data_IF_025281532471
#
_entry.id   IF_025281532471
#
_cell.length_a   1.000
_cell.length_b   1.000
_cell.length_c   1.000
_cell.angle_alpha   90.00
_cell.angle_beta   90.00
_cell.angle_gamma   90.00
#
_symmetry.space_group_name_H-M   'P 1'
#
loop_
_entity.id
_entity.type
_entity.pdbx_description
1 polymer ?
#
# COMPACT_ATOMS: atom_id res chain seq x y z
N UNK A 1 23.27 4.23 14.32
CA UNK A 1 22.81 4.28 12.84
C UNK A 1 21.43 4.65 13.53
N UNK A 2 21.55 5.79 12.32
CA UNK A 2 19.78 5.92 12.56
C UNK A 2 19.49 5.12 11.42
N UNK A 3 17.83 4.64 12.06
CA UNK A 3 17.24 3.38 11.48
C UNK A 3 16.77 3.88 10.31
N UNK A 4 16.79 3.03 8.72
CA UNK A 4 15.99 3.54 8.01
C UNK A 4 14.75 3.09 7.99
N UNK A 5 13.72 3.96 7.74
CA UNK A 5 12.46 4.11 7.85
C UNK A 5 11.75 3.40 6.36
N UNK A 6 11.08 2.70 6.67
CA UNK A 6 10.39 1.60 5.02
C UNK A 6 9.49 1.61 5.56
N UNK A 7 8.65 2.17 4.35
CA UNK A 7 7.13 2.34 4.19
C UNK A 7 6.42 0.99 3.40
N UNK A 8 5.44 -0.42 3.55
CA UNK A 8 5.18 -1.64 2.91
C UNK A 8 4.04 -0.65 2.19
N UNK A 9 3.83 -0.75 0.94
CA UNK A 9 2.45 -0.20 0.01
C UNK A 9 2.13 -0.78 -0.47
N UNK A 10 0.64 -1.35 -0.12
CA UNK A 10 0.06 -2.12 -0.86
C UNK A 10 -1.05 -0.95 -1.76
N UNK A 11 -0.84 -1.14 -3.02
CA UNK A 11 -1.49 -0.69 -4.36
C UNK A 11 -2.69 -1.23 -4.48
N UNK A 12 -3.69 -0.37 -4.65
CA UNK A 12 -5.28 -0.79 -5.77
C UNK A 12 -5.78 0.37 -6.27
N UNK A 13 -5.05 0.06 -7.42
CA UNK A 13 -5.36 1.34 -8.44
C UNK A 13 -6.67 1.49 -9.04
N UNK A 14 -7.43 0.53 -9.00
CA UNK A 14 -8.78 0.55 -9.60
C UNK A 14 -9.97 0.68 -8.37
N UNK A 15 -9.59 0.99 -7.17
CA UNK A 15 -10.41 1.47 -5.64
C UNK A 15 -11.20 0.06 -5.67
N UNK A 16 -10.92 -0.94 -5.93
CA UNK A 16 -11.97 -2.35 -5.44
C UNK A 16 -12.02 -2.00 -3.67
N UNK A 17 -11.08 -1.94 -3.18
CA UNK A 17 -11.06 -1.94 -1.85
C UNK A 17 -12.36 -0.94 -1.25
N UNK A 18 -12.28 0.10 -1.89
CA UNK A 18 -13.35 1.40 -1.83
C UNK A 18 -14.77 1.21 -2.37
N UNK A 19 -14.84 0.24 -3.43
CA UNK A 19 -15.78 0.02 -3.94
C UNK A 19 -16.90 -1.34 -4.04
N UNK A 20 -15.86 -2.47 -3.49
CA UNK A 20 -16.71 -3.69 -2.91
C UNK A 20 -16.42 -3.84 -1.71
N UNK A 21 -15.82 -3.41 -0.52
CA UNK A 21 -15.51 -3.19 0.40
C UNK A 21 -15.98 -2.15 1.77
N UNK A 22 -16.18 -0.52 0.90
CA UNK A 22 -16.72 0.07 1.27
C UNK A 22 -15.84 1.28 1.99
N UNK A 23 -14.42 0.83 2.34
CA UNK A 23 -13.21 1.50 3.03
C UNK A 23 -13.03 2.61 2.38
N UNK A 24 -12.35 3.58 3.29
CA UNK A 24 -11.85 5.05 2.68
C UNK A 24 -9.75 4.22 3.23
N UNK A 25 -9.27 4.51 2.15
CA UNK A 25 -7.51 4.76 2.03
C UNK A 25 -6.67 5.79 2.15
N UNK A 26 -5.80 6.63 2.43
CA UNK A 26 -5.05 5.18 2.95
C UNK A 26 -4.88 4.55 4.11
N UNK A 27 -4.96 3.01 4.22
CA UNK A 27 -5.39 2.49 5.75
C UNK A 27 -4.37 2.29 6.10
N UNK A 28 -3.90 2.52 7.01
CA UNK A 28 -2.15 2.54 7.90
C UNK A 28 -2.48 1.41 8.86
N UNK A 29 -1.35 0.45 9.37
CA UNK A 29 -0.80 -0.12 10.17
C UNK A 29 -1.45 -1.54 10.27
N UNK A 30 -0.80 -2.44 10.58
CA UNK A 30 -1.24 -4.09 10.09
C UNK A 30 -2.60 -4.80 10.32
N UNK A 31 -2.67 -4.21 12.04
CA UNK A 31 -4.24 -4.83 12.30
C UNK A 31 -5.56 -4.18 11.39
N UNK A 32 -5.26 -2.49 10.62
CA UNK A 32 -6.17 -2.29 9.99
C UNK A 32 -6.06 -2.82 8.30
N UNK A 33 -4.74 -3.88 7.82
CA UNK A 33 -4.93 -4.03 6.84
C UNK A 33 -5.83 -5.46 6.90
N UNK A 34 -5.43 -5.98 7.86
CA UNK A 34 -6.00 -7.57 8.20
C UNK A 34 -7.73 -7.70 8.42
N UNK A 35 -7.87 -6.15 8.68
CA UNK A 35 -9.21 -6.13 8.76
C UNK A 35 -9.93 -5.89 7.31
N UNK A 36 -9.02 -5.34 6.35
CA UNK A 36 -9.46 -4.07 5.12
C UNK A 36 -9.24 -6.02 4.35
N UNK A 37 -8.19 -6.71 4.09
CA UNK A 37 -8.01 -7.90 3.31
C UNK A 37 -9.63 -8.68 4.14
N UNK A 38 -9.79 -8.82 4.94
CA UNK A 38 -11.12 -9.89 5.71
C UNK A 38 -12.18 -9.38 4.78
N UNK A 39 -12.86 -8.02 5.26
CA UNK A 39 -13.96 -7.82 4.66
C UNK A 39 -14.11 -7.80 3.30
N UNK A 40 -13.31 -7.22 2.56
CA UNK A 40 -12.85 -7.63 0.82
C UNK A 40 -12.93 -8.96 0.68
N UNK A 41 -12.73 -9.82 0.82
CA UNK A 41 -12.61 -11.13 1.08
C UNK A 41 -13.88 -11.62 1.55
N UNK A 42 -14.53 -11.18 2.47
CA UNK A 42 -16.36 -11.37 2.82
C UNK A 42 -17.44 -11.17 1.06
N UNK A 43 -17.02 -9.69 0.68
CA UNK A 43 -17.50 -9.26 -0.11
C UNK A 43 -16.83 -9.74 -1.52
N UNK A 44 -16.19 -10.05 -1.81
CA UNK A 44 -15.46 -10.79 -3.11
C UNK A 44 -14.45 -11.52 -2.86
N UNK A 45 -14.71 -12.93 -2.79
CA UNK A 45 -13.40 -13.88 -2.48
C UNK A 45 -12.59 -13.94 -3.65
N UNK A 46 -12.74 -13.24 -5.08
CA UNK A 46 -11.67 -13.73 -5.92
C UNK A 46 -11.30 -12.75 -6.13
N UNK A 47 -11.50 -11.70 -5.89
CA UNK A 47 -10.15 -10.35 -5.49
C UNK A 47 -8.86 -10.49 -5.51
N UNK A 48 -8.47 -10.48 -6.10
CA UNK A 48 -6.82 -10.47 -5.99
C UNK A 48 -6.02 -9.84 -5.27
N UNK A 49 -6.20 -8.18 -5.07
CA UNK A 49 -5.88 -7.32 -3.83
C UNK A 49 -5.62 -7.99 -2.54
N UNK A 50 -6.60 -8.58 -2.42
CA UNK A 50 -6.63 -9.52 -0.64
C UNK A 50 -5.24 -10.50 -0.94
N UNK A 51 -4.56 -10.82 -2.23
CA UNK A 51 -3.64 -11.49 -2.01
C UNK A 51 -2.09 -10.06 -1.65
N UNK A 52 -2.24 -9.26 -2.20
CA UNK A 52 -1.51 -8.13 -2.70
C UNK A 52 -1.18 -7.72 -0.77
N UNK A 53 -2.38 -7.32 -0.13
CA UNK A 53 -2.61 -6.85 0.96
C UNK A 53 -2.30 -8.21 1.85
N UNK A 54 -2.48 -9.22 1.92
CA UNK A 54 -1.60 -10.27 2.61
C UNK A 54 0.05 -10.30 2.32
N UNK A 55 0.20 -9.71 1.28
CA UNK A 55 1.87 -9.87 1.02
C UNK A 55 2.24 -8.78 1.44
N UNK A 56 2.19 -7.51 1.80
CA UNK A 56 2.36 -6.60 2.34
C UNK A 56 2.26 -6.85 4.11
N UNK A 57 1.68 -7.22 4.38
CA UNK A 57 1.33 -7.39 5.91
C UNK A 57 3.06 -8.77 6.47
N UNK A 58 3.02 -9.76 5.36
CA UNK A 58 4.18 -10.58 5.56
C UNK A 58 5.14 -9.65 5.59
N UNK A 59 5.26 -9.00 4.59
CA UNK A 59 6.88 -8.40 4.31
C UNK A 59 6.99 -7.35 5.40
N UNK A 60 6.28 -6.77 5.37
CA UNK A 60 5.84 -5.92 7.24
C UNK A 60 6.83 -6.65 8.20
N UNK A 61 6.29 -7.83 8.31
CA UNK A 61 6.34 -8.43 9.61
C UNK A 61 7.98 -8.85 9.55
N UNK A 62 8.43 -9.25 8.65
CA UNK A 62 10.07 -10.10 8.05
C UNK A 62 10.29 -8.78 8.33
N UNK A 63 10.64 -7.46 7.92
CA UNK A 63 11.61 -6.46 8.13
C UNK A 63 11.15 -6.04 9.61
N UNK A 64 10.06 -6.43 10.56
CA UNK A 64 10.22 -6.11 12.06
C UNK A 64 10.58 -7.09 13.02
N UNK A 65 10.96 -8.69 12.28
CA UNK A 65 11.12 -9.38 12.90
C UNK A 65 12.98 -9.93 12.60
N UNK A 66 13.40 -8.87 11.78
CA UNK A 66 14.87 -9.09 11.16
C UNK A 66 15.54 -8.19 12.32
N UNK A 67 16.99 -8.25 12.55
CA UNK A 67 17.48 -7.72 13.21
C UNK A 67 17.94 -6.19 12.94
N UNK A 68 17.78 -5.79 12.31
CA UNK A 68 18.42 -4.91 11.15
C UNK A 68 18.32 -3.38 11.16
N UNK A 69 17.67 -3.00 12.38
CA UNK A 69 17.54 -1.50 12.81
C UNK A 69 16.61 -0.91 11.66
N UNK A 70 15.88 -1.43 11.10
CA UNK A 70 14.89 -0.95 10.30
C UNK A 70 13.60 -0.89 10.75
N UNK A 71 13.14 0.83 11.18
CA UNK A 71 11.88 1.15 11.35
C UNK A 71 10.38 1.08 10.03
N UNK A 72 9.61 0.30 10.71
CA UNK A 72 8.87 -0.16 9.46
C UNK A 72 7.43 0.14 9.48
N UNK A 73 6.63 0.68 8.73
CA UNK A 73 5.18 0.76 8.81
C UNK A 73 4.70 0.27 7.18
N UNK A 74 3.30 -0.63 7.17
CA UNK A 74 2.34 -0.56 6.07
C UNK A 74 1.26 -0.02 5.95
N UNK A 75 0.81 -0.06 4.72
CA UNK A 75 -0.25 0.78 4.12
C UNK A 75 -0.99 0.40 3.11
N UNK A 76 -2.03 0.46 2.89
CA UNK A 76 -2.77 0.30 1.27
C UNK A 76 -3.61 1.58 1.08
N UNK A 77 -3.22 1.89 -0.31
CA UNK A 77 -3.88 2.95 -1.16
C UNK A 77 -4.17 2.86 -2.46
N UNK A 78 -5.61 3.29 -2.11
CA UNK A 78 -6.20 2.86 -3.72
C UNK A 78 -6.41 3.97 -4.23
N UNK A 79 -6.92 4.05 -5.27
CA UNK A 79 -6.96 5.15 -6.46
C UNK A 79 -8.48 5.06 -6.31
N UNK A 80 -9.15 5.08 -8.15
CA UNK A 80 -10.42 5.21 -8.52
C UNK A 80 -11.03 4.75 -9.56
N UNK A 81 -11.63 4.00 -9.43
CA UNK A 81 -12.66 2.96 -10.34
C UNK A 81 -12.45 3.59 -12.11
N UNK A 82 -12.42 5.07 -12.08
CA UNK A 82 -12.11 5.50 -13.60
C UNK A 82 -10.63 5.18 -13.90
N UNK A 83 -9.84 4.64 -13.27
CA UNK A 83 -8.75 4.49 -13.31
C UNK A 83 -7.89 5.93 -14.10
N UNK A 84 -6.44 5.43 -14.58
CA UNK A 84 -5.72 6.47 -15.28
C UNK A 84 -5.37 7.73 -14.44
N UNK A 85 -5.44 8.97 -14.84
CA UNK A 85 -4.68 10.35 -14.68
C UNK A 85 -5.61 10.33 -13.39
N UNK A 86 -6.83 10.03 -13.42
CA UNK A 86 -7.97 10.85 -11.75
C UNK A 86 -7.17 9.35 -10.71
N UNK A 87 -7.38 8.50 -10.62
CA UNK A 87 -6.81 7.39 -9.80
C UNK A 87 -5.23 8.07 -9.74
N UNK A 88 -4.58 8.02 -10.38
CA UNK A 88 -3.47 8.14 -10.41
C UNK A 88 -2.43 9.69 -9.61
N UNK A 89 -3.29 10.68 -9.97
CA UNK A 89 -3.59 11.87 -9.00
C UNK A 89 -4.01 11.80 -7.47
N UNK A 90 -5.20 10.48 -7.04
CA UNK A 90 -5.28 9.90 -6.33
C UNK A 90 -4.43 9.31 -4.76
N UNK A 91 -3.62 8.52 -5.49
CA UNK A 91 -2.89 7.92 -5.31
C UNK A 91 -1.38 8.72 -4.80
N UNK A 92 -0.80 9.50 -5.88
CA UNK A 92 -0.17 10.72 -5.41
C UNK A 92 -0.36 11.56 -4.24
N UNK A 93 -1.76 12.01 -4.01
CA UNK A 93 -1.93 12.99 -2.77
C UNK A 93 -2.06 12.12 -1.88
N UNK A 94 -2.51 10.78 -1.66
CA UNK A 94 -2.64 9.63 -0.87
C UNK A 94 -1.05 8.85 -0.16
N UNK A 95 -0.21 9.27 -1.15
CA UNK A 95 1.26 8.96 -0.84
C UNK A 95 1.86 10.38 0.15
N UNK A 96 1.46 11.26 -0.58
CA UNK A 96 2.04 12.82 0.03
C UNK A 96 1.60 12.56 1.89
N UNK A 97 0.45 12.14 2.12
CA UNK A 97 -0.15 12.48 3.04
C UNK A 97 0.29 11.26 4.39
N UNK A 98 0.63 9.89 3.55
CA UNK A 98 1.25 9.03 4.44
C UNK A 98 3.01 9.59 4.62
N UNK A 99 3.85 9.90 3.53
CA UNK A 99 5.18 9.99 4.00
C UNK A 99 5.13 11.61 5.13
N UNK A 100 4.11 12.66 5.01
CA UNK A 100 4.04 13.53 5.77
C UNK A 100 4.06 13.28 7.12
N UNK A 101 3.25 11.93 7.60
CA UNK A 101 2.97 11.26 8.87
C UNK A 101 4.21 10.17 9.22
N UNK A 102 4.81 9.39 8.42
CA UNK A 102 5.65 8.59 8.90
C UNK A 102 7.26 8.92 8.51
N UNK A 103 7.28 9.71 6.83
CA UNK A 103 8.78 10.20 7.12
C UNK A 103 9.54 8.98 6.71
N UNK A 104 8.99 8.56 5.07
CA UNK A 104 9.67 6.86 5.20
C UNK A 104 11.00 7.54 4.46
N UNK A 105 12.03 6.88 4.14
CA UNK A 105 13.30 6.75 3.29
C UNK A 105 13.46 5.67 2.31
N UNK A 106 12.53 4.99 2.38
CA UNK A 106 12.39 4.06 1.02
C UNK A 106 10.68 2.87 1.39
N UNK A 107 10.35 3.06 0.08
CA UNK A 107 9.41 2.07 -0.24
C UNK A 107 9.43 0.75 -0.45
N UNK A 108 8.72 -0.23 -0.27
CA UNK A 108 8.56 -1.73 -0.89
C UNK A 108 6.91 -1.89 -1.33
N UNK A 109 7.01 -1.50 -3.02
CA UNK A 109 5.38 -1.71 -3.65
C UNK A 109 5.02 -3.42 -3.36
N UNK A 110 4.06 -3.31 -3.37
CA UNK A 110 3.07 -4.38 -3.44
C UNK A 110 1.79 -3.82 -4.04
N UNK A 111 1.98 -5.24 -4.83
CA UNK A 111 0.61 -5.07 -5.92
C UNK A 111 0.24 -6.39 -6.83
N UNK A 112 -0.91 -7.13 -7.39
CA UNK A 112 -1.36 -8.27 -7.66
C UNK A 112 -1.34 -7.79 -9.24
N UNK A 113 -0.45 -7.14 -10.06
CA UNK A 113 -1.00 -6.79 -11.17
C UNK A 113 -0.37 -5.86 -11.90
N UNK A 114 -0.04 -6.22 -13.18
CA UNK A 114 0.49 -5.32 -13.91
C UNK A 114 -0.08 -3.91 -14.00
N UNK A 115 -1.44 -3.62 -14.41
CA UNK A 115 -1.97 -2.48 -14.38
C UNK A 115 -1.80 -1.79 -13.12
N UNK A 116 -1.65 -2.02 -12.16
CA UNK A 116 -1.24 -1.37 -10.77
C UNK A 116 0.02 -0.83 -10.76
N UNK A 117 0.83 -1.69 -11.29
CA UNK A 117 2.36 -1.17 -11.63
C UNK A 117 2.32 0.00 -12.45
N UNK A 118 1.63 0.68 -13.05
CA UNK A 118 1.75 1.72 -13.99
C UNK A 118 1.99 3.05 -13.10
N UNK A 119 1.73 2.93 -11.85
CA UNK A 119 2.08 4.03 -10.67
C UNK A 119 3.32 4.38 -9.68
N UNK A 120 4.39 2.98 -10.60
CA UNK A 120 5.45 3.20 -10.25
C UNK A 120 6.50 4.62 -9.99
N UNK A 121 6.01 5.42 -11.26
CA UNK A 121 6.71 6.54 -11.50
C UNK A 121 6.42 7.68 -10.65
N UNK A 122 5.16 7.28 -10.61
CA UNK A 122 4.27 8.68 -9.56
C UNK A 122 4.58 8.72 -8.06
N UNK A 123 4.72 6.93 -7.20
CA UNK A 123 5.46 6.76 -6.14
C UNK A 123 7.33 7.29 -5.95
N UNK A 124 7.85 6.72 -7.46
CA UNK A 124 9.39 6.91 -7.21
C UNK A 124 9.75 8.51 -6.86
N UNK A 125 8.99 9.26 -8.01
CA UNK A 125 8.91 10.49 -7.89
C UNK A 125 8.75 11.12 -6.35
N UNK A 126 8.17 10.31 -5.72
CA UNK A 126 8.37 11.08 -3.62
C UNK A 126 9.13 10.40 -3.15
N UNK A 127 9.61 9.12 -3.16
CA UNK A 127 9.93 8.11 -2.06
C UNK A 127 11.16 7.26 -3.03
N UNK A 128 12.02 6.98 -2.29
CA UNK A 128 13.03 5.46 -3.09
C UNK A 128 12.19 4.39 -2.80
N UNK A 129 12.19 3.88 -4.59
CA UNK A 129 11.31 2.76 -3.95
C UNK A 129 12.64 1.46 -4.08
N UNK A 130 13.11 0.62 -3.11
CA UNK A 130 13.81 -0.99 -2.92
C UNK A 130 12.99 -2.12 -3.68
N UNK A 131 11.96 -2.07 -3.52
CA UNK A 131 11.36 -2.96 -4.10
C UNK A 131 10.29 -3.52 -4.72
#
# INVERSE_FOLDING_TARGET
MAKTKTLVTCIDRDDDIGWKAGLVTPIIGKEALLSAATKLALADPEESDINAIFEAIRIYEQLRTGDTGVESEVVLIAGDRSVGAVSDRKIGQKIDEVLAQFHADSAILVSDGAEDEWIIPIIQSRVKIDS
#
